data_IF_439320002158
#
_entry.id   IF_439320002158
#
_cell.length_a   1.000
_cell.length_b   1.000
_cell.length_c   1.000
_cell.angle_alpha   90.00
_cell.angle_beta   90.00
_cell.angle_gamma   90.00
#
_symmetry.space_group_name_H-M   'P 1'
#
loop_
_entity.id
_entity.type
_entity.pdbx_description
1 polymer ?
#
# COMPACT_ATOMS: atom_id res chain seq x y z
N UNK A 1 -1.29 -60.23 22.83
CA UNK A 1 -0.33 -59.22 22.68
C UNK A 1 -1.62 -58.99 20.84
N UNK A 2 -2.32 -57.65 21.06
CA UNK A 2 -2.26 -56.90 20.01
C UNK A 2 -3.05 -55.19 20.40
N UNK A 3 -2.81 -54.30 19.92
CA UNK A 3 -2.93 -53.30 20.58
C UNK A 3 -4.08 -52.22 20.45
N UNK A 4 -4.74 -51.77 21.53
CA UNK A 4 -5.99 -50.69 20.71
C UNK A 4 -5.55 -49.61 20.10
N UNK A 5 -6.15 -49.07 18.85
CA UNK A 5 -6.43 -48.05 18.27
C UNK A 5 -7.81 -47.38 18.57
N UNK A 6 -7.23 -46.26 19.72
CA UNK A 6 -7.81 -45.03 19.89
C UNK A 6 -7.96 -44.02 18.48
N UNK A 7 -9.35 -43.66 18.53
CA UNK A 7 -9.62 -42.68 16.95
C UNK A 7 -9.55 -40.89 18.09
N UNK A 8 -8.23 -40.53 17.53
CA UNK A 8 -8.33 -39.26 18.02
C UNK A 8 -8.56 -38.68 16.87
N UNK A 9 -9.31 -37.52 16.95
CA UNK A 9 -9.62 -36.42 15.88
C UNK A 9 -8.88 -35.79 15.60
N UNK A 10 -8.48 -35.05 14.21
CA UNK A 10 -7.13 -34.08 14.06
C UNK A 10 -7.70 -33.01 14.35
N UNK A 11 -7.08 -32.22 15.28
CA UNK A 11 -7.09 -31.04 16.17
C UNK A 11 -7.75 -29.72 15.44
N UNK A 12 -8.24 -28.94 16.50
CA UNK A 12 -8.78 -27.84 15.61
C UNK A 12 -7.92 -26.76 15.35
N UNK A 13 -8.11 -26.45 13.83
CA UNK A 13 -7.48 -25.54 12.80
C UNK A 13 -7.57 -23.96 13.64
N UNK A 14 -6.63 -23.64 14.31
CA UNK A 14 -6.53 -22.10 14.63
C UNK A 14 -6.85 -21.32 13.71
N UNK A 15 -8.24 -20.81 13.60
CA UNK A 15 -8.68 -19.16 13.07
C UNK A 15 -7.71 -18.48 13.77
N UNK A 16 -7.17 -17.64 12.91
CA UNK A 16 -6.39 -16.89 13.37
C UNK A 16 -7.37 -15.63 13.19
N UNK A 17 -8.48 -15.55 13.87
CA UNK A 17 -9.76 -14.34 13.58
C UNK A 17 -8.94 -13.17 14.57
N UNK A 18 -9.35 -12.14 13.22
CA UNK A 18 -8.82 -10.36 13.48
C UNK A 18 -9.86 -10.21 14.42
N UNK A 19 -9.53 -10.17 15.43
CA UNK A 19 -10.67 -9.67 16.15
C UNK A 19 -11.13 -8.08 16.42
N UNK A 20 -12.00 -7.93 14.81
CA UNK A 20 -12.47 -6.98 14.52
C UNK A 20 -13.76 -6.72 15.38
N UNK A 21 -14.02 -5.22 15.96
CA UNK A 21 -14.84 -4.89 17.39
C UNK A 21 -16.04 -4.50 15.84
N UNK A 22 -17.46 -5.43 16.90
CA UNK A 22 -18.20 -5.47 16.14
C UNK A 22 -19.24 -4.50 15.91
N UNK A 23 -18.89 -3.03 16.15
CA UNK A 23 -19.23 -1.93 15.99
C UNK A 23 -18.74 -0.86 14.68
N UNK A 24 -19.80 -1.17 13.80
CA UNK A 24 -19.86 -0.30 12.44
C UNK A 24 -18.27 -0.09 11.79
N UNK A 25 -17.79 -1.56 11.78
CA UNK A 25 -16.93 -1.42 10.51
C UNK A 25 -16.89 -1.13 9.00
N UNK A 26 -16.10 -0.37 8.83
CA UNK A 26 -15.94 0.25 7.25
C UNK A 26 -14.56 -0.67 6.92
N UNK A 27 -14.78 -0.90 5.46
CA UNK A 27 -14.18 -1.83 4.92
C UNK A 27 -13.87 -1.25 3.40
N UNK A 28 -12.43 -1.50 3.23
CA UNK A 28 -12.09 -1.28 1.90
C UNK A 28 -11.58 -2.26 1.40
N UNK A 29 -11.56 -3.11 0.45
CA UNK A 29 -10.77 -4.67 -0.24
C UNK A 29 -9.95 -3.33 -1.56
N UNK A 30 -8.55 -3.61 -1.82
CA UNK A 30 -7.91 -3.21 -3.29
C UNK A 30 -7.61 -4.72 -3.33
N UNK A 31 -7.61 -4.93 -4.32
CA UNK A 31 -6.88 -5.62 -5.54
C UNK A 31 -5.66 -4.33 -6.08
N UNK A 32 -4.78 -4.50 -5.20
CA UNK A 32 -3.76 -3.36 -5.17
C UNK A 32 -3.09 -3.19 -6.37
N UNK A 33 -1.59 -2.21 -6.65
CA UNK A 33 -1.21 -2.25 -7.65
C UNK A 33 -0.10 -2.83 -7.75
N UNK A 34 1.20 -3.26 -9.01
CA UNK A 34 1.88 -3.89 -9.01
C UNK A 34 3.20 -2.23 -9.47
N UNK A 35 3.73 -1.41 -8.27
CA UNK A 35 4.89 -1.13 -8.57
C UNK A 35 6.18 -2.23 -9.06
N UNK A 36 6.19 -1.85 -10.22
CA UNK A 36 7.31 -2.68 -11.12
C UNK A 36 8.46 -1.77 -10.63
N UNK A 37 9.70 -2.16 -10.21
CA UNK A 37 10.75 -1.51 -10.37
C UNK A 37 11.37 -1.52 -12.25
N UNK A 38 11.26 -0.37 -12.69
CA UNK A 38 11.50 -0.29 -14.16
C UNK A 38 13.16 -0.74 -14.42
N UNK A 39 13.79 -1.60 -15.17
CA UNK A 39 14.74 -2.17 -15.86
C UNK A 39 14.75 -1.82 -17.00
N UNK A 40 15.52 -1.12 -18.00
CA UNK A 40 16.29 -1.22 -18.93
C UNK A 40 17.22 -0.02 -18.35
N UNK A 41 18.72 -0.30 -18.73
CA UNK A 41 19.75 0.43 -19.08
C UNK A 41 20.04 0.33 -20.61
N UNK A 42 19.65 0.53 -21.26
CA UNK A 42 20.42 0.78 -22.90
C UNK A 42 21.27 1.69 -22.53
N UNK A 43 22.47 1.95 -22.40
CA UNK A 43 23.62 2.60 -22.78
C UNK A 43 24.19 1.58 -23.82
N UNK A 44 24.73 2.40 -25.09
CA UNK A 44 25.32 1.80 -26.28
C UNK A 44 27.12 1.96 -25.60
N UNK A 45 27.37 0.40 -25.07
CA UNK A 45 28.97 0.67 -25.77
C UNK A 45 29.58 0.04 -27.13
N UNK A 46 29.51 0.51 -27.97
CA UNK A 46 30.47 -0.21 -29.19
C UNK A 46 31.70 -0.70 -28.77
N UNK A 47 32.31 -1.45 -29.50
CA UNK A 47 33.23 -2.03 -29.52
C UNK A 47 34.14 -2.97 -28.59
N UNK A 48 33.73 -4.25 -27.78
CA UNK A 48 34.82 -5.30 -28.03
C UNK A 48 34.53 -6.67 -28.00
N UNK A 49 35.03 -7.15 -28.23
CA UNK A 49 35.27 -8.64 -29.00
C UNK A 49 34.68 -9.56 -27.78
N UNK A 50 33.97 -10.43 -27.65
CA UNK A 50 32.89 -11.12 -26.62
C UNK A 50 34.33 -12.19 -26.86
N UNK A 51 34.38 -12.62 -25.68
CA UNK A 51 35.13 -14.61 -24.94
C UNK A 51 33.42 -14.87 -24.41
N UNK A 52 33.58 -16.16 -24.29
CA UNK A 52 32.46 -16.81 -23.83
C UNK A 52 31.83 -17.12 -22.38
N UNK A 53 32.77 -16.82 -21.37
CA UNK A 53 32.98 -16.50 -20.10
C UNK A 53 31.99 -15.43 -19.21
N UNK A 54 31.32 -14.53 -20.43
CA UNK A 54 30.27 -12.90 -19.85
C UNK A 54 28.85 -13.64 -20.38
N UNK A 55 28.47 -14.77 -19.68
CA UNK A 55 26.99 -14.98 -19.47
C UNK A 55 27.00 -14.85 -17.50
N UNK A 56 27.16 -13.57 -17.68
CA UNK A 56 26.86 -12.73 -16.30
C UNK A 56 25.45 -12.66 -16.63
N UNK A 57 24.38 -13.45 -15.30
CA UNK A 57 23.20 -13.33 -15.16
C UNK A 57 22.94 -11.89 -15.14
N UNK A 58 22.08 -11.47 -15.73
CA UNK A 58 21.09 -10.13 -15.58
C UNK A 58 20.38 -9.92 -14.92
N UNK A 59 20.73 -10.01 -13.60
CA UNK A 59 20.20 -9.12 -12.13
C UNK A 59 20.19 -7.99 -12.97
N UNK A 60 19.13 -7.84 -13.90
CA UNK A 60 18.18 -6.41 -13.19
C UNK A 60 17.97 -6.27 -12.04
N UNK A 61 18.78 -5.20 -11.21
CA UNK A 61 18.36 -5.28 -10.45
C UNK A 61 17.01 -4.03 -10.11
N UNK A 62 16.38 -4.56 -9.42
CA UNK A 62 15.03 -3.52 -9.27
C UNK A 62 14.62 -2.48 -8.63
N UNK A 63 15.01 -1.48 -8.97
CA UNK A 63 14.81 -0.43 -8.14
C UNK A 63 13.18 0.67 -8.75
N UNK A 64 12.89 0.86 -7.76
CA UNK A 64 11.81 1.95 -7.46
C UNK A 64 11.82 2.94 -8.55
N UNK A 65 10.98 3.66 -8.57
CA UNK A 65 10.66 5.58 -9.09
C UNK A 65 11.63 5.79 -8.29
N UNK A 66 12.40 6.68 -8.04
CA UNK A 66 13.00 7.76 -7.56
C UNK A 66 11.78 8.83 -6.38
N UNK A 67 10.85 9.61 -7.45
CA UNK A 67 10.15 10.17 -6.53
C UNK A 67 8.71 9.31 -7.17
N UNK A 68 7.91 9.17 -5.68
CA UNK A 68 6.33 8.49 -5.85
C UNK A 68 5.35 9.95 -5.70
N UNK A 69 5.95 11.00 -5.63
CA UNK A 69 4.78 12.30 -4.88
C UNK A 69 3.81 12.39 -5.99
N UNK A 70 3.86 11.59 -6.99
CA UNK A 70 2.33 11.72 -8.02
C UNK A 70 1.73 10.27 -7.28
N UNK A 71 1.75 9.85 -6.67
CA UNK A 71 0.92 8.49 -6.11
C UNK A 71 0.32 9.60 -4.95
N UNK A 72 0.83 10.96 -4.61
CA UNK A 72 -0.20 11.56 -3.28
C UNK A 72 -1.04 13.14 -3.48
N UNK A 73 -0.70 13.24 -5.05
CA UNK A 73 -0.98 14.47 -6.00
C UNK A 73 -1.88 14.15 -6.90
N UNK A 74 -3.16 13.95 -6.54
CA UNK A 74 -4.24 13.28 -7.72
C UNK A 74 -5.51 14.21 -7.78
N UNK A 75 -5.75 15.51 -7.85
CA UNK A 75 -6.48 16.82 -8.03
C UNK A 75 -7.66 16.96 -7.58
N UNK A 76 -8.25 17.80 -8.23
CA UNK A 76 -9.70 18.46 -7.35
C UNK A 76 -9.60 19.32 -5.69
N UNK A 77 -9.06 18.38 -5.50
CA UNK A 77 -9.00 18.52 -3.58
C UNK A 77 -7.62 19.10 -3.53
N UNK A 78 -6.99 19.95 -2.98
CA UNK A 78 -5.68 21.09 -2.42
C UNK A 78 -5.66 20.33 -1.51
N UNK A 79 -6.21 19.67 -0.76
CA UNK A 79 -6.31 19.17 0.98
C UNK A 79 -5.89 17.82 0.69
N UNK A 80 -4.71 17.25 1.04
CA UNK A 80 -4.07 15.61 1.87
C UNK A 80 -4.99 15.23 2.29
N UNK A 81 -5.39 13.57 2.10
CA UNK A 81 -6.20 12.73 2.79
C UNK A 81 -5.34 12.37 4.14
N UNK A 82 -6.39 12.26 4.71
CA UNK A 82 -5.96 12.36 6.22
C UNK A 82 -5.30 10.25 6.74
N UNK A 83 -5.98 9.38 5.62
CA UNK A 83 -5.47 8.41 6.10
C UNK A 83 -4.73 7.86 4.56
N UNK A 84 -3.76 7.31 4.32
CA UNK A 84 -3.59 6.53 3.05
C UNK A 84 -3.91 5.14 3.53
N UNK A 85 -4.29 4.09 2.56
CA UNK A 85 -3.62 2.64 2.70
C UNK A 85 -3.46 2.95 1.33
N UNK A 86 -1.98 2.18 1.13
CA UNK A 86 -1.30 1.86 -0.04
C UNK A 86 -0.83 0.15 -0.21
N UNK A 87 -1.61 -0.21 -1.39
CA UNK A 87 -1.33 -1.41 -1.30
C UNK A 87 -0.71 -1.61 -2.89
N UNK A 88 0.44 -2.73 -2.15
CA UNK A 88 1.74 -3.41 -3.54
C UNK A 88 1.59 -4.59 -3.54
N UNK A 89 1.49 -5.13 -4.91
CA UNK A 89 1.66 -6.57 -5.18
C UNK A 89 2.73 -6.51 -6.33
N UNK A 90 3.36 -7.97 -5.97
CA UNK A 90 5.09 -8.04 -6.60
C UNK A 90 5.48 -6.72 -6.16
N UNK A 91 5.67 -6.79 -4.74
CA UNK A 91 6.60 -6.28 -3.56
C UNK A 91 8.11 -6.48 -4.16
N UNK A 92 8.73 -5.63 -4.67
CA UNK A 92 10.72 -6.12 -4.12
C UNK A 92 10.87 -6.66 -2.69
N UNK A 93 11.94 -7.44 -2.86
CA UNK A 93 12.77 -8.07 -1.95
C UNK A 93 13.27 -6.62 -0.65
N UNK A 94 13.38 -5.03 -0.98
CA UNK A 94 13.60 -4.18 -0.46
C UNK A 94 12.31 -3.48 -0.33
N UNK A 95 11.89 -3.93 0.83
CA UNK A 95 10.69 -3.10 1.70
C UNK A 95 10.99 -1.57 2.33
N UNK A 96 12.30 -1.43 2.78
CA UNK A 96 12.74 -0.57 3.81
C UNK A 96 13.07 0.57 2.57
N UNK A 97 13.89 0.09 1.24
CA UNK A 97 13.75 1.19 0.06
C UNK A 97 11.65 1.73 0.19
N UNK A 98 11.08 1.21 -0.58
CA UNK A 98 10.36 1.77 -1.02
C UNK A 98 9.41 2.29 0.12
N UNK A 99 9.44 1.83 1.71
CA UNK A 99 8.52 2.48 3.11
C UNK A 99 9.44 4.10 3.20
N UNK A 100 10.63 4.09 2.72
CA UNK A 100 11.56 5.49 2.72
C UNK A 100 11.41 5.98 1.74
N UNK A 101 10.99 5.42 0.22
CA UNK A 101 10.61 6.62 -0.65
C UNK A 101 9.09 7.12 -0.42
N UNK A 102 8.22 6.47 0.08
CA UNK A 102 6.69 6.58 0.28
C UNK A 102 6.77 7.79 1.55
N UNK A 103 7.58 7.15 2.10
CA UNK A 103 7.72 8.52 3.36
C UNK A 103 8.45 10.04 3.11
N UNK A 104 9.11 9.85 2.26
CA UNK A 104 9.84 10.92 1.57
C UNK A 104 8.65 11.92 0.90
N UNK A 105 8.05 10.69 -0.55
CA UNK A 105 6.98 11.72 -1.37
C UNK A 105 5.89 12.59 -0.46
N UNK A 106 5.04 11.45 0.80
CA UNK A 106 4.02 11.53 1.16
C UNK A 106 4.29 13.12 2.13
N UNK A 107 5.39 13.54 2.89
CA UNK A 107 5.46 14.74 3.58
C UNK A 107 5.82 13.94 5.08
N UNK A 108 6.03 15.67 5.63
CA UNK A 108 5.98 15.27 7.39
C UNK A 108 4.67 15.48 7.83
N UNK A 109 3.91 15.59 6.87
CA UNK A 109 2.26 15.87 8.02
C UNK A 109 2.18 14.59 8.40
N UNK A 110 2.72 13.49 7.95
CA UNK A 110 2.04 11.91 7.63
C UNK A 110 3.59 11.22 7.76
N UNK A 111 3.09 9.87 8.74
CA UNK A 111 3.96 9.00 9.53
C UNK A 111 3.33 7.52 9.04
N UNK A 112 3.92 6.66 8.81
CA UNK A 112 3.88 4.98 8.41
C UNK A 112 3.59 4.54 9.61
N UNK A 113 2.47 4.70 10.31
CA UNK A 113 1.51 4.08 11.35
C UNK A 113 1.74 2.21 11.57
N UNK A 114 1.83 1.78 10.14
CA UNK A 114 1.92 0.44 10.44
C UNK A 114 1.90 -0.42 8.89
N UNK A 115 2.48 -1.28 8.28
CA UNK A 115 2.40 -1.69 7.32
C UNK A 115 2.77 -3.18 7.82
N UNK A 116 1.84 -4.35 6.77
CA UNK A 116 1.70 -6.06 6.88
C UNK A 116 2.29 -6.29 5.49
N UNK A 117 3.07 -7.33 5.30
CA UNK A 117 3.14 -8.31 4.35
C UNK A 117 2.80 -9.94 4.39
N UNK A 118 2.65 -10.08 3.25
CA UNK A 118 2.31 -11.67 3.03
C UNK A 118 2.91 -12.48 1.61
N UNK A 119 3.83 -13.08 1.68
CA UNK A 119 4.64 -12.93 0.23
C UNK A 119 4.77 -11.61 -0.37
N UNK A 120 4.65 -11.46 -1.41
CA UNK A 120 4.79 -10.16 -2.31
C UNK A 120 4.09 -9.20 -2.31
N UNK A 121 2.36 -9.37 -1.54
CA UNK A 121 1.71 -8.54 -1.12
C UNK A 121 2.48 -7.73 -0.12
N UNK A 122 2.40 -6.15 -0.04
CA UNK A 122 2.21 -5.18 0.60
C UNK A 122 1.19 -4.50 0.99
N UNK A 123 0.64 -4.20 2.54
CA UNK A 123 -0.23 -3.10 2.99
C UNK A 123 0.44 -2.12 3.84
N UNK A 124 0.13 -0.96 3.52
CA UNK A 124 0.68 0.24 4.33
C UNK A 124 -0.08 1.03 4.68
N UNK A 125 -0.26 1.55 6.06
CA UNK A 125 -0.95 2.62 6.41
C UNK A 125 -0.04 3.85 7.20
N UNK A 126 -0.65 4.85 5.74
CA UNK A 126 0.15 6.53 6.78
C UNK A 126 -0.93 6.87 6.83
N UNK A 127 -0.70 7.65 7.94
CA UNK A 127 -1.40 8.28 8.84
C UNK A 127 -1.46 9.84 9.40
N UNK A 128 -2.05 10.90 9.23
CA UNK A 128 -1.73 12.12 9.79
C UNK A 128 -1.01 12.05 10.95
N UNK A 129 -0.02 12.68 11.56
CA UNK A 129 0.66 12.40 12.11
C UNK A 129 -0.13 12.97 14.18
N UNK A 130 -0.78 13.78 13.62
CA UNK A 130 -1.28 14.14 14.93
C UNK A 130 -3.02 13.58 14.95
N UNK A 131 -3.17 11.85 14.09
CA UNK A 131 -3.99 11.16 14.63
C UNK A 131 -3.92 9.90 15.29
N UNK A 132 -2.37 9.77 15.41
CA UNK A 132 -2.11 8.73 15.33
C UNK A 132 -1.92 8.30 17.17
N UNK A 133 -2.70 9.29 17.91
CA UNK A 133 -3.12 9.16 19.55
C UNK A 133 -4.44 8.86 19.38
N UNK A 134 -5.36 8.85 18.53
CA UNK A 134 -6.69 8.35 18.63
C UNK A 134 -6.62 6.95 18.01
N UNK A 135 -5.76 6.50 17.51
CA UNK A 135 -6.08 5.21 17.37
C UNK A 135 -5.86 3.80 18.24
N UNK A 136 -6.61 2.83 17.90
CA UNK A 136 -6.00 1.44 18.81
C UNK A 136 -4.66 0.76 18.01
N UNK A 137 -4.05 -0.11 18.99
CA UNK A 137 -2.95 -0.83 18.47
C UNK A 137 -3.64 -1.41 17.13
N UNK A 138 -3.07 -1.50 16.03
CA UNK A 138 -3.62 -2.10 14.78
C UNK A 138 -3.05 -3.43 15.16
N UNK A 139 -4.25 -4.12 14.32
CA UNK A 139 -3.76 -5.84 14.15
C UNK A 139 -3.65 -5.96 12.78
N UNK A 140 -2.88 -6.85 12.21
CA UNK A 140 -2.77 -7.58 10.50
C UNK A 140 -2.69 -8.92 10.56
N UNK A 141 -3.14 -9.46 9.79
CA UNK A 141 -3.61 -11.23 9.52
C UNK A 141 -3.06 -10.86 7.60
N UNK A 142 -2.32 -12.23 7.80
CA UNK A 142 -1.89 -12.33 6.38
C UNK A 142 -2.67 -14.37 5.93
N UNK A 143 -3.34 -14.24 4.79
CA UNK A 143 -3.76 -15.85 4.40
C UNK A 143 -3.35 -15.81 2.92
N UNK A 144 -3.17 -17.19 2.36
CA UNK A 144 -2.63 -17.77 1.16
C UNK A 144 -3.92 -18.49 0.86
N UNK A 145 -4.55 -18.08 -0.41
CA UNK A 145 -5.21 -19.31 -0.55
C UNK A 145 -5.15 -20.23 -2.09
N UNK A 146 -4.15 -20.46 -2.20
CA UNK A 146 -3.74 -21.77 -2.77
C UNK A 146 -2.22 -21.92 -2.32
N UNK A 147 -1.87 -23.34 -1.85
CA UNK A 147 -0.53 -24.31 -1.80
C UNK A 147 0.46 -23.97 -2.89
N UNK A 148 -0.42 -24.33 -4.28
CA UNK A 148 0.27 -24.92 -5.28
C UNK A 148 0.98 -23.34 -5.85
N UNK A 149 0.25 -21.89 -5.48
CA UNK A 149 0.65 -20.91 -6.29
C UNK A 149 1.01 -19.99 -5.04
N UNK A 150 2.35 -19.90 -4.63
CA UNK A 150 2.93 -19.41 -3.21
C UNK A 150 2.98 -17.50 -3.42
N UNK A 151 1.90 -16.61 -4.71
CA UNK A 151 1.88 -15.64 -4.59
C UNK A 151 0.51 -15.14 -4.55
N UNK A 152 -0.73 -16.08 -4.41
CA UNK A 152 -1.97 -15.56 -4.48
C UNK A 152 -1.89 -15.84 -2.96
N UNK A 153 -3.29 -14.93 -2.68
CA UNK A 153 -3.50 -14.44 -0.94
C UNK A 153 -3.97 -12.76 -0.94
N UNK A 154 -4.13 -12.97 0.46
CA UNK A 154 -5.03 -11.46 0.74
C UNK A 154 -3.99 -10.99 2.03
N UNK A 155 -3.59 -9.85 2.81
CA UNK A 155 -2.87 -9.38 3.80
C UNK A 155 -4.20 -8.03 3.93
N UNK A 156 -4.46 -8.31 5.96
CA UNK A 156 -4.98 -7.20 5.96
C UNK A 156 -4.69 -6.73 7.01
N UNK A 157 -5.19 -5.17 7.73
CA UNK A 157 -4.66 -4.62 8.48
C UNK A 157 -6.13 -3.88 9.30
N UNK A 158 -6.42 -4.14 10.03
CA UNK A 158 -7.75 -3.02 10.85
C UNK A 158 -6.85 -2.49 12.21
N UNK A 159 -7.49 -1.57 12.92
CA UNK A 159 -7.84 -0.58 13.60
C UNK A 159 -8.67 -0.06 14.06
N UNK A 160 -9.45 0.80 15.09
CA UNK A 160 -10.33 1.60 15.62
C UNK A 160 -9.59 3.01 15.57
N UNK A 161 -9.81 3.65 15.27
CA UNK A 161 -9.54 5.27 15.09
C UNK A 161 -10.84 6.31 15.34
N UNK A 162 -11.03 6.92 17.13
CA UNK A 162 -11.90 7.19 17.86
C UNK A 162 -12.70 6.01 18.10
N UNK A 163 -13.91 6.26 17.75
CA UNK A 163 -14.92 4.98 17.76
C UNK A 163 -15.38 4.13 16.67
N UNK A 164 -14.34 4.49 15.48
CA UNK A 164 -14.64 3.46 14.09
C UNK A 164 -13.97 2.80 13.73
N UNK A 165 -14.38 1.72 13.74
CA UNK A 165 -13.08 0.58 13.20
C UNK A 165 -13.37 0.32 11.66
N UNK A 166 -11.96 0.22 11.22
CA UNK A 166 -11.52 0.72 9.85
C UNK A 166 -10.55 -0.86 9.72
N UNK A 167 -11.19 -1.22 8.58
CA UNK A 167 -10.75 -2.62 7.48
C UNK A 167 -9.91 -2.20 6.49
N UNK A 168 -8.11 -2.55 6.13
CA UNK A 168 -8.08 -2.38 5.11
C UNK A 168 -7.49 -4.22 4.62
N UNK A 169 -8.01 -4.37 2.89
CA UNK A 169 -7.64 -5.55 2.70
C UNK A 169 -6.88 -5.29 1.45
N UNK A 170 -5.61 -5.68 1.03
CA UNK A 170 -5.40 -6.29 -0.12
C UNK A 170 -5.11 -7.39 -0.75
N UNK A 171 -5.66 -8.02 -1.90
CA UNK A 171 -6.01 -9.20 -2.21
C UNK A 171 -5.28 -9.41 -3.59
N UNK A 172 -4.40 -10.56 -3.99
CA UNK A 172 -4.48 -11.28 -4.93
C UNK A 172 -5.04 -12.56 -5.37
N UNK A 173 -6.33 -12.23 -5.90
CA UNK A 173 -7.03 -13.19 -6.57
C UNK A 173 -6.93 -13.99 -7.76
N UNK A 174 -7.82 -14.96 -8.22
CA UNK A 174 -8.18 -15.25 -9.42
C UNK A 174 -10.16 -15.70 -9.20
N UNK A 175 -11.09 -14.36 -9.89
CA UNK A 175 -12.71 -14.91 -9.28
C UNK A 175 -13.26 -13.59 -8.72
N UNK A 176 -14.61 -13.97 -8.79
CA UNK A 176 -15.75 -12.48 -8.66
C UNK A 176 -16.62 -13.25 -7.40
N UNK A 177 -15.91 -12.92 -5.87
CA UNK A 177 -16.53 -13.28 -4.47
C UNK A 177 -17.09 -11.98 -3.61
N UNK A 178 -17.29 -10.63 -4.25
CA UNK A 178 -17.39 -9.43 -3.14
C UNK A 178 -18.58 -9.02 -3.27
N UNK A 179 -19.55 -9.89 -2.88
CA UNK A 179 -20.85 -9.44 -2.47
C UNK A 179 -21.00 -8.37 -1.33
N UNK A 180 -21.96 -7.34 -1.43
CA UNK A 180 -22.42 -6.35 -0.68
C UNK A 180 -21.40 -5.67 -0.82
N UNK A 181 -20.34 -5.57 -1.64
CA UNK A 181 -19.15 -4.80 -1.45
C UNK A 181 -20.22 -3.49 -3.33
N UNK A 182 -19.46 -2.40 -2.74
CA UNK A 182 -19.73 -1.24 -3.68
C UNK A 182 -18.27 -0.89 -4.76
N UNK A 183 -18.21 -0.36 -5.75
CA UNK A 183 -17.32 0.11 -6.17
C UNK A 183 -17.61 1.44 -6.96
N UNK A 184 -16.25 2.54 -6.86
CA UNK A 184 -16.28 3.90 -7.89
C UNK A 184 -17.03 3.43 -9.06
N UNK A 185 -17.47 4.36 -9.69
CA UNK A 185 -17.65 4.62 -11.45
C UNK A 185 -16.21 4.56 -11.86
N UNK A 186 -16.43 3.98 -12.80
CA UNK A 186 -14.84 3.47 -13.58
C UNK A 186 -15.00 4.88 -14.63
N UNK A 187 -13.72 5.77 -14.71
CA UNK A 187 -13.90 6.71 -15.73
C UNK A 187 -12.86 6.71 -16.19
N UNK A 188 -11.77 5.76 -15.91
CA UNK A 188 -10.19 5.92 -16.67
C UNK A 188 -10.58 4.37 -17.42
N UNK A 189 -9.02 4.47 -18.32
CA UNK A 189 -8.77 3.13 -18.88
C UNK A 189 -8.63 2.19 -18.43
N UNK A 190 -8.56 1.11 -19.18
CA UNK A 190 -8.09 -0.47 -18.42
C UNK A 190 -6.61 -0.12 -17.86
N UNK A 191 -6.20 -0.75 -17.05
CA UNK A 191 -4.68 -0.23 -16.23
C UNK A 191 -3.84 -1.46 -16.19
N UNK A 192 -4.22 -2.33 -17.63
CA UNK A 192 -3.05 -3.35 -17.50
C UNK A 192 -3.93 -4.24 -18.52
N UNK A 193 -2.59 -4.56 -19.71
CA UNK A 193 -1.14 -4.20 -19.74
C UNK A 193 -0.61 -3.54 -20.48
N UNK A 194 0.24 -2.95 -20.18
CA UNK A 194 0.87 -1.76 -21.00
C UNK A 194 2.23 -2.26 -21.16
N UNK A 195 2.92 -1.84 -22.19
CA UNK A 195 4.58 -1.66 -22.55
C UNK A 195 5.33 -0.71 -21.30
N UNK A 196 6.56 -1.45 -20.93
CA UNK A 196 7.15 -0.48 -20.30
C UNK A 196 7.50 0.99 -19.86
N UNK A 197 7.06 1.83 -19.28
CA UNK A 197 7.40 3.09 -19.63
C UNK A 197 6.69 3.91 -20.97
N UNK A 198 5.53 3.29 -21.35
CA UNK A 198 5.07 3.85 -22.29
C UNK A 198 3.11 3.49 -22.53
N UNK A 199 2.87 4.56 -23.04
CA UNK A 199 1.11 4.34 -23.20
C UNK A 199 0.37 3.99 -23.63
N UNK A 200 1.37 3.23 -24.61
CA UNK A 200 0.88 1.94 -25.55
C UNK A 200 0.75 0.92 -24.40
N UNK A 201 -0.84 0.06 -25.06
CA UNK A 201 -0.83 -1.30 -24.31
C UNK A 201 0.12 -2.47 -24.95
N UNK A 202 0.14 -3.54 -24.94
CA UNK A 202 1.24 -4.53 -24.37
C UNK A 202 1.25 -4.83 -26.40
N UNK A 203 2.35 -4.18 -27.14
CA UNK A 203 2.75 -4.64 -28.25
C UNK A 203 3.51 -6.30 -28.46
N UNK A 204 3.53 -6.83 -27.31
CA UNK A 204 4.04 -7.85 -27.42
C UNK A 204 3.43 -9.07 -28.06
N UNK A 205 4.03 -10.03 -28.80
CA UNK A 205 3.36 -11.43 -29.25
C UNK A 205 2.48 -11.90 -28.68
N UNK A 206 2.15 -11.86 -27.27
CA UNK A 206 0.96 -12.15 -26.46
C UNK A 206 -0.12 -11.43 -26.68
N UNK A 207 0.13 -10.12 -26.33
CA UNK A 207 -1.38 -9.26 -26.96
C UNK A 207 -2.38 -9.18 -26.30
N UNK A 208 -1.89 -8.61 -24.97
CA UNK A 208 -2.76 -9.24 -23.78
C UNK A 208 -3.73 -8.32 -24.28
N UNK A 209 -5.39 -8.40 -24.37
CA UNK A 209 -6.51 -7.63 -23.79
C UNK A 209 -6.12 -6.55 -22.71
N UNK A 210 -6.63 -5.24 -23.05
CA UNK A 210 -6.60 -4.09 -21.96
C UNK A 210 -7.81 -4.34 -21.09
N UNK A 211 -7.74 -4.84 -19.67
CA UNK A 211 -8.02 -5.16 -19.24
C UNK A 211 -8.18 -4.64 -17.19
N UNK A 212 -8.94 -4.09 -16.78
CA UNK A 212 -9.08 -3.38 -15.18
C UNK A 212 -8.57 -4.47 -13.88
N UNK A 213 -7.37 -4.96 -14.21
CA UNK A 213 -7.38 -5.81 -12.96
C UNK A 213 -7.04 -5.10 -11.66
N UNK A 214 -6.75 -4.02 -11.91
CA UNK A 214 -6.55 -3.44 -10.29
C UNK A 214 -7.36 -2.47 -9.95
N UNK A 215 -8.62 -2.96 -8.77
CA UNK A 215 -9.58 -2.85 -8.54
C UNK A 215 -9.86 -2.01 -7.00
N UNK A 216 -10.83 -0.81 -6.39
CA UNK A 216 -10.58 -0.80 -4.95
C UNK A 216 -12.66 -1.02 -4.81
N UNK A 217 -12.78 -1.74 -3.85
CA UNK A 217 -14.41 -2.05 -3.54
C UNK A 217 -14.06 -1.53 -2.01
N UNK A 218 -15.63 -1.06 -1.83
CA UNK A 218 -15.76 -0.69 -0.08
C UNK A 218 -17.57 -0.98 0.20
N UNK A 219 -16.86 -1.10 1.20
CA UNK A 219 -18.45 -2.10 2.08
C UNK A 219 -18.83 -1.00 3.34
N UNK A 220 -19.47 -0.72 3.73
CA UNK A 220 -19.99 0.36 5.22
C UNK A 220 -20.75 -0.42 5.89
N UNK A 221 -20.94 -1.01 7.21
CA UNK A 221 -22.19 -1.45 7.90
C UNK A 221 -23.36 -0.58 8.02
N UNK A 222 -22.83 1.17 8.08
CA UNK A 222 -23.91 1.98 8.01
C UNK A 222 -24.15 2.77 6.44
N UNK A 223 -25.06 2.52 5.88
CA UNK A 223 -25.22 3.54 4.39
C UNK A 223 -24.73 5.27 4.77
N UNK A 224 -23.92 5.52 3.79
CA UNK A 224 -23.65 6.95 3.71
C UNK A 224 -22.62 7.34 4.64
N UNK A 225 -22.03 6.03 5.33
CA UNK A 225 -20.82 6.72 6.54
C UNK A 225 -19.76 6.68 5.63
N UNK A 226 -19.79 5.93 4.57
CA UNK A 226 -18.59 5.87 3.28
C UNK A 226 -19.15 6.42 2.00
N UNK A 227 -18.40 7.31 1.53
CA UNK A 227 -18.60 8.34 0.28
C UNK A 227 -17.36 7.76 -0.63
N UNK A 228 -17.55 7.09 -1.82
CA UNK A 228 -16.47 7.58 -2.94
C UNK A 228 -16.37 8.83 -3.61
N UNK A 229 -15.57 9.65 -3.24
CA UNK A 229 -15.42 11.27 -3.68
C UNK A 229 -14.59 10.96 -5.87
N UNK A 230 -13.50 10.46 -5.20
CA UNK A 230 -12.82 9.99 -6.89
C UNK A 230 -12.13 8.59 -6.93
N UNK A 231 -12.66 8.74 -8.38
CA UNK A 231 -12.04 6.91 -8.05
C UNK A 231 -11.27 7.10 -9.71
N UNK A 232 -10.08 6.87 -9.84
CA UNK A 232 -8.85 7.14 -10.59
C UNK A 232 -8.05 5.80 -11.03
N UNK A 233 -7.60 6.24 -12.35
CA UNK A 233 -5.79 6.14 -12.52
C UNK A 233 -4.68 7.08 -12.64
N UNK A 234 -3.42 6.72 -11.61
CA UNK A 234 -2.29 7.99 -11.98
C UNK A 234 -1.82 7.68 -13.48
N UNK A 235 -1.63 8.70 -14.50
CA UNK A 235 -1.16 7.78 -15.82
C UNK A 235 0.26 8.10 -15.27
N UNK A 236 1.02 9.34 -14.91
CA UNK A 236 2.40 9.74 -14.84
C UNK A 236 3.43 8.51 -14.47
N UNK A 237 2.58 7.60 -13.55
CA UNK A 237 3.60 6.86 -13.46
C UNK A 237 3.49 5.15 -14.27
N UNK A 238 4.55 5.79 -14.75
CA UNK A 238 5.04 4.16 -16.26
C UNK A 238 5.85 3.41 -16.06
N UNK A 239 6.46 2.84 -14.56
CA UNK A 239 7.63 1.67 -14.70
C UNK A 239 7.42 0.75 -14.49
N UNK A 240 5.95 0.22 -14.28
CA UNK A 240 5.03 -0.90 -14.22
C UNK A 240 3.98 -0.90 -15.79
N UNK A 241 4.12 -2.41 -16.22
CA UNK A 241 2.86 -3.01 -16.75
C UNK A 241 2.00 -2.58 -16.39
N UNK A 242 1.42 -2.03 -15.34
CA UNK A 242 0.35 -1.71 -14.52
C UNK A 242 0.37 -0.36 -14.27
N UNK A 243 -1.34 0.46 -14.35
CA UNK A 243 -0.89 1.89 -13.90
C UNK A 243 -1.76 1.75 -12.25
N UNK A 244 -1.07 3.09 -10.86
CA UNK A 244 -1.51 2.86 -10.15
C UNK A 244 -3.12 3.33 -10.27
N UNK A 245 -3.91 2.43 -9.46
CA UNK A 245 -5.98 2.96 -9.33
C UNK A 245 -5.57 3.70 -7.40
N UNK A 246 -6.32 5.17 -7.71
CA UNK A 246 -6.53 5.32 -6.11
C UNK A 246 -8.28 5.44 -6.26
N UNK A 247 -8.60 5.54 -4.77
CA UNK A 247 -10.12 5.97 -4.32
C UNK A 247 -10.10 6.96 -3.24
N UNK A 248 -10.53 7.83 -3.45
CA UNK A 248 -10.57 8.81 -2.50
C UNK A 248 -12.07 8.66 -1.68
N UNK A 249 -12.26 8.91 -0.41
CA UNK A 249 -12.98 8.05 0.16
C UNK A 249 -13.59 9.97 1.43
N UNK A 250 -14.74 10.18 1.91
CA UNK A 250 -15.18 10.59 2.44
C UNK A 250 -15.77 9.34 3.50
N UNK A 251 -15.08 9.63 4.87
CA UNK A 251 -15.34 8.79 6.06
C UNK A 251 -15.74 9.45 7.63
N UNK A 252 -17.11 8.97 7.65
CA UNK A 252 -17.72 9.66 9.06
C UNK A 252 -17.40 8.95 10.22
N UNK A 253 -16.53 10.02 10.83
CA UNK A 253 -15.78 9.63 12.58
C UNK A 253 -16.81 9.23 13.67
N UNK A 254 -17.07 8.77 14.68
CA UNK A 254 -17.21 8.61 15.85
C UNK A 254 -16.58 9.27 16.90
N UNK A 255 -17.28 9.50 17.98
CA UNK A 255 -16.22 9.42 19.30
C UNK A 255 -16.29 7.91 20.20
N UNK A 256 -15.06 8.41 20.06
CA UNK A 256 -14.72 6.77 20.77
C UNK A 256 -14.97 6.85 22.67
N UNK A 257 -14.12 5.49 23.11
CA UNK A 257 -13.67 5.66 24.71
C UNK A 257 -12.37 4.73 24.82
N UNK A 258 -11.78 5.30 25.57
CA UNK A 258 -10.36 4.97 26.07
C UNK A 258 -10.10 3.66 26.80
N UNK A 259 -11.13 2.76 26.87
CA UNK A 259 -11.17 1.34 27.30
C UNK A 259 -10.92 0.34 26.75
N UNK A 260 -9.50 0.56 25.28
CA UNK A 260 -9.25 -0.05 24.45
C UNK A 260 -7.56 0.06 24.56
N UNK A 261 -6.88 -1.41 23.71
CA UNK A 261 -5.50 -0.81 23.76
C UNK A 261 -5.62 0.02 22.49
N UNK A 262 -4.63 1.17 23.14
CA UNK A 262 -4.72 2.22 22.47
C UNK A 262 -2.95 2.45 21.72
N UNK A 263 -2.31 3.06 20.26
CA UNK A 263 -1.29 2.92 20.03
C UNK A 263 -0.66 4.25 20.87
N UNK A 264 -1.47 5.11 21.25
CA UNK A 264 -0.53 5.95 21.74
C UNK A 264 0.53 6.66 21.37
N UNK A 265 0.80 7.06 20.61
CA UNK A 265 1.54 7.35 19.46
C UNK A 265 2.87 6.56 18.62
N UNK A 266 2.37 5.00 18.88
CA UNK A 266 3.58 4.29 18.75
C UNK A 266 3.14 4.85 16.67
N UNK A 267 4.43 4.58 16.22
CA UNK A 267 4.57 4.84 15.09
C UNK A 267 6.01 4.23 13.74
N UNK A 268 6.08 4.16 13.01
CA UNK A 268 7.67 3.23 12.39
C UNK A 268 8.52 5.21 12.18
N UNK A 269 9.02 5.16 13.86
CA UNK A 269 10.10 6.66 13.60
C UNK A 269 11.85 6.24 12.96
N UNK A 270 12.17 5.19 12.43
CA UNK A 270 13.09 5.19 11.85
C UNK A 270 12.62 5.64 10.25
N UNK A 271 11.74 5.15 9.77
CA UNK A 271 11.09 5.26 8.38
C UNK A 271 11.01 6.55 8.23
N UNK A 272 10.21 7.16 9.46
CA UNK A 272 10.04 9.30 9.19
C UNK A 272 11.46 9.81 9.23
N UNK A 273 12.19 9.18 9.82
CA UNK A 273 13.57 10.02 10.29
C UNK A 273 14.00 9.97 8.35
N UNK A 274 14.11 8.75 8.32
CA UNK A 274 14.69 8.57 6.64
C UNK A 274 14.38 9.25 5.37
N UNK A 275 12.96 8.82 5.84
CA UNK A 275 12.12 9.60 4.91
C UNK A 275 12.40 11.24 4.98
N UNK A 276 12.14 11.93 5.99
CA UNK A 276 12.72 13.34 6.00
C UNK A 276 14.13 13.91 5.73
N UNK A 277 15.18 13.17 6.07
CA UNK A 277 16.53 12.74 5.46
C UNK A 277 16.49 12.58 3.79
N UNK A 278 16.03 11.73 3.89
CA UNK A 278 15.64 12.01 1.68
C UNK A 278 14.94 13.27 0.77
N UNK A 279 14.07 13.70 2.31
CA UNK A 279 13.27 14.70 1.41
C UNK A 279 14.67 16.08 1.79
N UNK A 280 15.00 16.43 2.69
CA UNK A 280 16.22 17.57 2.43
C UNK A 280 17.02 17.48 1.73
N UNK A 281 18.19 16.13 1.56
CA UNK A 281 18.87 16.34 0.54
C UNK A 281 17.92 16.32 -0.64
N UNK A 282 17.59 16.50 -1.10
CA UNK A 282 16.60 16.71 -2.50
C UNK A 282 16.52 18.44 -2.04
N UNK A 283 16.00 19.07 -1.21
CA UNK A 283 16.10 20.68 -1.12
C UNK A 283 16.94 20.79 -0.91
N UNK A 284 18.02 20.40 -0.25
CA UNK A 284 19.37 21.29 -0.40
C UNK A 284 20.10 21.23 -2.03
N UNK A 285 20.19 20.18 -2.64
CA UNK A 285 19.98 20.57 -4.32
C UNK A 285 19.86 21.63 -4.58
N UNK A 286 18.09 22.43 -4.36
CA UNK A 286 17.39 23.39 -5.02
C UNK A 286 17.61 24.46 -3.88
N UNK A 287 18.52 24.99 -2.68
CA UNK A 287 18.49 25.97 -2.26
C UNK A 287 19.91 26.43 -1.49
N UNK A 288 20.52 27.20 -1.75
CA UNK A 288 21.20 27.84 -0.84
C UNK A 288 20.43 29.09 0.08
N UNK A 289 20.17 28.77 1.48
CA UNK A 289 19.97 29.26 2.29
C UNK A 289 19.46 28.86 3.70
N UNK A 290 20.50 28.81 4.78
CA UNK A 290 19.84 28.51 6.23
C UNK A 290 18.44 29.69 6.53
N UNK A 291 17.57 28.92 7.01
CA UNK A 291 16.92 29.47 7.54
C UNK A 291 16.36 29.28 9.58
N UNK A 292 16.73 30.23 10.43
CA UNK A 292 16.16 29.68 11.30
C UNK A 292 14.99 29.31 11.81
N UNK A 293 14.30 28.34 12.51
CA UNK A 293 12.96 28.12 13.03
C UNK A 293 13.03 29.15 14.37
N UNK A 294 12.07 29.46 15.09
CA UNK A 294 11.86 29.75 15.94
C UNK A 294 11.12 29.52 16.64
N UNK A 295 11.13 28.42 18.49
CA UNK A 295 9.49 28.34 18.78
C UNK A 295 9.18 29.23 19.73
N UNK A 296 7.74 29.56 20.15
CA UNK A 296 7.42 30.36 20.87
C UNK A 296 7.08 29.04 22.18
N UNK A 297 7.62 29.32 23.46
CA UNK A 297 7.57 28.91 24.64
C UNK A 297 6.93 30.07 25.77
N UNK A 298 5.55 29.75 26.16
CA UNK A 298 4.73 30.42 27.34
C UNK A 298 4.92 29.28 28.62
N UNK A 299 5.39 30.08 29.92
CA UNK A 299 5.18 29.74 30.88
C UNK A 299 4.16 30.62 31.71
N UNK A 300 3.04 29.51 32.23
CA UNK A 300 1.77 30.09 33.03
C UNK A 300 2.10 29.73 34.42
N UNK A 301 2.40 30.35 35.73
CA UNK A 301 1.98 30.17 37.13
C UNK A 301 0.83 30.65 37.40
#
# INVERSE_FOLDING_TARGET
MDRQESSSKPSSSLRTELDVPSADTCSTVSCGYNLRPSGSVSSIASSFTATKSELVTKFTEKFYPEDLSDLFFSGSSEEAASIYAICIQECSSDKNELLVRLQAAIGIKHVLFTYATHGTLALMIFLNRDLIWYTSVPQSVGVTTSAAVRTKGAVAICFIIFGTSILFLSAHFKGIIFQNFDEGRIRFPPTYKFDLNSDAYDSSEKQRVPSYTDRILFMSKKKDNLICLDYNSINTIRSSDHRPVFALFSLVLRPGSDNIALAAGAFNREIYIAGNQRRALRLDKLKSRKSTIHARVCTIQ
#
